data_IF_495643367461
#
_entry.id   IF_495643367461
#
_cell.length_a   1.000
_cell.length_b   1.000
_cell.length_c   1.000
_cell.angle_alpha   90.00
_cell.angle_beta   90.00
_cell.angle_gamma   90.00
#
_symmetry.space_group_name_H-M   'P 1'
#
loop_
_entity.id
_entity.type
_entity.pdbx_description
1 polymer ?
#
# COMPACT_ATOMS: atom_id res chain seq x y z
N UNK A 1 -26.65 21.38 26.62
CA UNK A 1 -25.47 21.58 26.45
C UNK A 1 -25.02 20.66 26.13
N UNK A 2 -24.72 21.22 24.58
CA UNK A 2 -24.55 20.22 23.09
C UNK A 2 -22.77 20.15 23.03
N UNK A 3 -22.26 18.85 23.25
CA UNK A 3 -21.38 18.77 22.80
C UNK A 3 -20.71 18.86 21.74
N UNK A 4 -20.40 19.78 21.36
CA UNK A 4 -19.27 20.04 20.26
C UNK A 4 -18.54 18.63 20.03
N UNK A 5 -18.43 17.64 19.49
CA UNK A 5 -17.61 16.77 18.98
C UNK A 5 -16.66 17.54 18.10
N UNK A 6 -15.43 18.20 18.47
CA UNK A 6 -14.50 18.24 17.65
C UNK A 6 -13.68 17.03 17.07
N UNK A 7 -14.40 16.59 15.71
CA UNK A 7 -13.15 15.91 14.97
C UNK A 7 -11.97 16.84 14.74
N UNK A 8 -11.33 15.93 15.68
CA UNK A 8 -9.33 15.92 15.44
C UNK A 8 -8.70 15.68 14.07
N UNK A 9 -8.81 16.76 13.28
CA UNK A 9 -8.51 16.20 11.96
C UNK A 9 -6.99 15.48 11.83
N UNK A 10 -6.80 14.60 13.20
CA UNK A 10 -5.46 14.47 13.49
C UNK A 10 -5.23 13.75 11.65
N UNK A 11 -3.77 13.65 11.65
CA UNK A 11 -2.96 12.72 10.44
C UNK A 11 -2.50 11.56 11.16
N UNK A 12 -2.75 10.63 10.32
CA UNK A 12 -2.63 9.38 11.30
C UNK A 12 -1.07 9.15 11.75
N UNK A 13 -0.41 8.23 12.81
CA UNK A 13 0.82 7.78 13.04
C UNK A 13 1.29 6.83 12.32
N UNK A 14 2.56 7.02 11.11
CA UNK A 14 3.19 6.40 10.48
C UNK A 14 4.28 6.09 11.55
N UNK A 15 4.49 4.46 10.92
CA UNK A 15 5.75 3.68 11.59
C UNK A 15 6.05 2.92 10.48
N UNK A 16 7.57 2.68 10.13
CA UNK A 16 8.09 1.51 9.18
C UNK A 16 8.97 0.74 10.23
N UNK A 17 8.36 -0.78 9.48
CA UNK A 17 8.59 -1.92 10.09
C UNK A 17 9.61 -2.52 9.07
N UNK A 18 10.81 -2.87 9.00
CA UNK A 18 12.45 -3.34 8.41
C UNK A 18 12.26 -5.07 8.69
N UNK A 19 11.86 -5.62 10.11
CA UNK A 19 12.36 -7.04 10.13
C UNK A 19 10.64 -7.31 11.16
N UNK A 20 10.88 -8.90 10.60
CA UNK A 20 9.85 -9.68 10.98
C UNK A 20 9.41 -9.44 12.98
N UNK A 21 10.61 -9.93 13.97
CA UNK A 21 10.46 -9.74 14.76
C UNK A 21 9.87 -7.92 15.71
N UNK A 22 9.95 -7.68 14.54
CA UNK A 22 9.05 -6.00 14.86
C UNK A 22 7.58 -6.44 14.64
N UNK A 23 6.50 -7.28 14.00
CA UNK A 23 5.96 -7.07 13.87
C UNK A 23 5.17 -8.16 15.31
N UNK A 24 4.08 -7.65 16.00
CA UNK A 24 3.21 -8.43 16.95
C UNK A 24 2.44 -9.23 16.19
N UNK A 25 1.57 -10.42 17.26
CA UNK A 25 0.27 -11.03 16.85
C UNK A 25 -1.06 -9.85 16.47
N UNK A 26 -0.48 -9.09 17.15
CA UNK A 26 -2.02 -7.69 16.76
C UNK A 26 -1.73 -7.42 15.69
N UNK A 27 -0.44 -6.43 15.32
CA UNK A 27 -0.34 -5.94 14.11
C UNK A 27 -0.53 -7.40 12.86
N UNK A 28 -0.14 -8.12 12.73
CA UNK A 28 -0.05 -9.13 12.00
C UNK A 28 -1.81 -9.26 11.47
N UNK A 29 -3.03 -9.44 13.27
CA UNK A 29 -4.21 -9.45 12.62
C UNK A 29 -4.36 -8.05 11.89
N UNK A 30 -4.49 -6.88 12.56
CA UNK A 30 -4.83 -5.79 11.67
C UNK A 30 -4.59 -6.06 10.42
N UNK A 31 -3.62 -6.36 10.11
CA UNK A 31 -2.96 -6.78 8.20
C UNK A 31 -3.77 -7.54 7.52
N UNK A 32 -3.92 -8.38 8.37
CA UNK A 32 -5.31 -9.48 7.15
C UNK A 32 -6.44 -8.90 7.37
N UNK A 33 -6.70 -8.14 8.55
CA UNK A 33 -8.26 -7.65 8.75
C UNK A 33 -8.56 -6.66 7.81
N UNK A 34 -7.26 -5.67 7.44
CA UNK A 34 -7.44 -4.99 6.57
C UNK A 34 -7.48 -5.15 5.08
N UNK A 35 -6.44 -6.39 5.19
CA UNK A 35 -6.64 -6.31 3.95
C UNK A 35 -7.53 -7.08 3.05
N UNK A 36 -8.68 -7.65 3.75
CA UNK A 36 -10.16 -8.68 3.67
C UNK A 36 -10.47 -7.94 3.75
N UNK A 37 -10.94 -6.71 4.65
CA UNK A 37 -12.16 -5.64 4.13
C UNK A 37 -11.53 -4.74 2.94
N UNK A 38 -10.76 -4.33 2.20
CA UNK A 38 -9.86 -4.03 1.17
C UNK A 38 -10.45 -4.43 -0.53
N UNK A 39 -10.22 -6.17 0.02
CA UNK A 39 -10.56 -6.63 -1.11
C UNK A 39 -11.52 -6.92 -1.02
N UNK A 40 -12.82 -7.53 -0.11
CA UNK A 40 -13.69 -7.51 -0.09
C UNK A 40 -14.77 -6.36 -0.57
N UNK A 41 -14.58 -4.79 -0.09
CA UNK A 41 -14.53 -3.90 -1.05
C UNK A 41 -15.12 -3.50 -2.29
N UNK A 42 -13.90 -4.24 -2.99
CA UNK A 42 -14.00 -4.10 -4.27
C UNK A 42 -12.76 -3.38 -4.62
N UNK A 43 -11.88 -3.05 -3.54
CA UNK A 43 -10.15 -2.65 -3.63
C UNK A 43 -9.23 -3.05 -4.73
N UNK A 44 -8.09 -2.99 -5.01
CA UNK A 44 -6.89 -3.55 -6.16
C UNK A 44 -6.43 -4.16 -5.03
N UNK A 45 -6.93 -5.20 -4.63
CA UNK A 45 -5.61 -5.63 -3.00
C UNK A 45 -4.91 -7.43 -3.55
N UNK A 46 -4.76 -7.82 -4.67
CA UNK A 46 -3.72 -8.46 -4.78
C UNK A 46 -4.99 -9.61 -5.11
N UNK A 47 -6.28 -9.87 -4.93
CA UNK A 47 -6.75 -11.08 -4.68
C UNK A 47 -7.43 -11.39 -5.73
N UNK A 48 -7.47 -12.73 -6.49
CA UNK A 48 -8.58 -12.87 -7.66
C UNK A 48 -9.97 -13.35 -6.60
N UNK A 49 -11.49 -13.43 -7.21
CA UNK A 49 -12.16 -14.17 -7.12
C UNK A 49 -13.17 -13.22 -5.72
N UNK A 50 -12.90 -12.27 -5.16
CA UNK A 50 -13.89 -11.94 -3.49
C UNK A 50 -15.12 -12.45 -3.64
N UNK A 51 -15.34 -12.38 -2.69
CA UNK A 51 -14.47 -12.85 -1.24
C UNK A 51 -14.07 -13.37 -0.87
N UNK A 52 -12.71 -12.66 -0.21
CA UNK A 52 -11.74 -13.39 0.28
C UNK A 52 -11.67 -13.68 2.11
N UNK A 53 -11.45 -14.51 2.40
CA UNK A 53 -11.26 -15.11 4.08
C UNK A 53 -9.57 -14.87 4.64
N UNK A 54 -9.94 -15.32 6.11
CA UNK A 54 -8.30 -15.31 6.66
C UNK A 54 -7.49 -16.30 6.22
N UNK A 55 -8.18 -17.50 5.57
CA UNK A 55 -7.56 -18.30 5.62
C UNK A 55 -6.32 -18.43 3.95
N UNK A 56 -7.39 -17.24 2.94
CA UNK A 56 -6.88 -17.08 1.73
C UNK A 56 -5.40 -15.86 1.85
N UNK A 57 -5.74 -15.03 2.88
CA UNK A 57 -5.05 -13.83 3.59
C UNK A 57 -3.96 -14.06 3.88
N UNK A 58 -4.15 -14.70 5.63
CA UNK A 58 -3.01 -14.92 6.21
C UNK A 58 -1.65 -15.48 5.52
N UNK A 59 -1.81 -16.49 5.23
CA UNK A 59 -0.91 -17.10 4.20
C UNK A 59 0.51 -16.27 3.56
N UNK A 60 -0.16 -15.39 3.14
CA UNK A 60 -0.18 -13.89 1.55
C UNK A 60 0.81 -13.08 2.52
N UNK A 61 0.24 -12.86 3.64
CA UNK A 61 0.20 -11.88 5.20
C UNK A 61 1.73 -12.17 5.45
N UNK A 62 2.10 -13.30 6.05
CA UNK A 62 2.91 -14.42 6.65
C UNK A 62 4.03 -14.47 5.77
N UNK A 63 4.25 -14.76 4.66
CA UNK A 63 5.27 -14.38 3.78
C UNK A 63 5.93 -13.01 2.98
N UNK A 64 4.80 -11.90 2.85
CA UNK A 64 5.34 -11.00 3.22
C UNK A 64 5.86 -10.38 4.06
N UNK A 65 5.94 -10.70 5.96
CA UNK A 65 6.03 -10.15 6.61
C UNK A 65 7.17 -10.57 6.84
N UNK A 66 7.51 -12.29 6.55
CA UNK A 66 8.89 -13.45 6.82
C UNK A 66 9.62 -12.35 5.43
N UNK A 67 9.54 -11.52 4.93
CA UNK A 67 10.52 -11.16 4.02
C UNK A 67 10.67 -9.61 4.11
N UNK A 68 10.45 -9.37 5.10
CA UNK A 68 10.98 -7.68 5.75
C UNK A 68 12.36 -7.90 5.68
N UNK A 69 12.87 -6.66 5.54
CA UNK A 69 14.76 -6.27 5.57
C UNK A 69 14.76 -5.21 5.12
N UNK A 70 15.42 -4.26 6.12
CA UNK A 70 16.05 -2.92 6.05
C UNK A 70 16.24 -2.87 4.88
N UNK A 71 17.05 -3.24 3.72
CA UNK A 71 17.83 -2.70 2.93
C UNK A 71 16.66 -3.09 1.77
N UNK A 72 15.81 -4.33 1.52
CA UNK A 72 15.03 -4.76 0.43
C UNK A 72 13.72 -4.89 0.51
N UNK A 73 12.49 -4.61 1.62
CA UNK A 73 11.60 -4.46 1.71
C UNK A 73 11.24 -3.83 3.11
N UNK A 74 10.31 -2.74 2.86
CA UNK A 74 9.99 -2.08 4.37
C UNK A 74 8.21 -2.02 4.36
N UNK A 75 7.78 -2.46 5.40
CA UNK A 75 6.13 -2.20 5.20
C UNK A 75 6.19 -0.69 6.11
N UNK A 76 5.65 -0.01 5.66
CA UNK A 76 4.82 1.35 6.03
C UNK A 76 3.40 1.41 6.38
N UNK A 77 2.63 1.52 8.09
CA UNK A 77 1.68 1.40 8.57
C UNK A 77 1.52 2.84 8.70
N UNK A 78 0.05 3.08 8.41
CA UNK A 78 -0.37 4.19 8.94
C UNK A 78 -1.64 4.32 10.26
N UNK A 79 -1.84 4.53 11.08
CA UNK A 79 -2.93 4.12 12.77
C UNK A 79 -3.44 5.64 12.91
N UNK A 80 -4.46 4.98 13.44
CA UNK A 80 -5.16 6.20 14.29
C UNK A 80 -5.02 5.27 15.65
N UNK A 81 -4.58 6.44 16.85
CA UNK A 81 -4.23 5.46 18.11
C UNK A 81 -4.03 4.11 18.04
N UNK A 82 -4.85 3.00 18.12
CA UNK A 82 -3.86 1.33 18.15
C UNK A 82 -4.98 0.44 17.00
N UNK A 83 -5.51 1.39 16.19
CA UNK A 83 -6.18 1.29 14.59
C UNK A 83 -5.59 1.03 13.57
N UNK A 84 -5.42 0.05 13.21
CA UNK A 84 -4.36 0.16 11.83
C UNK A 84 -5.49 1.11 10.34
N UNK A 85 -5.14 1.80 10.24
CA UNK A 85 -6.01 2.84 9.15
C UNK A 85 -5.33 2.07 8.06
N UNK A 86 -4.38 1.91 7.39
CA UNK A 86 -3.86 1.41 6.26
C UNK A 86 -2.07 0.96 6.05
N UNK A 87 -1.70 0.72 5.00
CA UNK A 87 -0.49 0.34 4.93
C UNK A 87 0.27 -0.03 3.73
N UNK A 88 1.35 0.16 3.21
CA UNK A 88 2.39 0.06 2.06
C UNK A 88 3.36 -0.62 2.42
N UNK A 89 3.62 -1.59 1.29
CA UNK A 89 5.16 -1.92 0.99
C UNK A 89 6.31 -1.45 0.32
N UNK A 90 7.25 -1.28 0.54
CA UNK A 90 8.61 -0.36 -0.54
C UNK A 90 9.40 -1.70 -0.52
N UNK A 91 9.51 -1.98 -2.15
CA UNK A 91 10.50 -3.18 -2.50
C UNK A 91 11.83 -1.82 -2.90
N UNK A 92 12.99 -2.73 -2.86
CA UNK A 92 14.45 -2.68 -2.93
C UNK A 92 15.14 -3.62 -3.60
N UNK A 93 15.56 -3.74 -4.93
CA UNK A 93 16.43 -4.57 -5.51
C UNK A 93 17.81 -3.95 -5.61
N UNK A 94 19.01 -4.17 -4.60
CA UNK A 94 20.21 -3.37 -4.50
C UNK A 94 21.22 -3.59 -5.84
N UNK A 95 20.54 -4.44 -6.75
CA UNK A 95 21.37 -5.38 -7.34
C UNK A 95 21.85 -3.62 -8.61
N UNK A 96 23.28 -3.76 -8.75
CA UNK A 96 24.05 -2.29 -9.47
C UNK A 96 22.66 -1.83 -10.99
N UNK A 97 22.36 -2.72 -11.51
CA UNK A 97 21.42 -2.47 -12.42
C UNK A 97 19.76 -1.62 -12.75
N UNK A 98 19.36 -1.80 -11.24
CA UNK A 98 18.54 -1.39 -11.38
C UNK A 98 18.00 -0.99 -9.52
N UNK A 99 19.19 -1.00 -8.96
CA UNK A 99 19.36 -0.32 -7.64
C UNK A 99 19.34 0.73 -7.47
N UNK A 100 18.97 1.77 -8.63
CA UNK A 100 18.25 2.94 -8.11
C UNK A 100 17.20 3.49 -8.15
N UNK A 101 16.13 2.48 -8.58
CA UNK A 101 14.88 2.65 -8.08
C UNK A 101 13.85 1.80 -7.03
N UNK A 102 12.73 1.71 -6.61
CA UNK A 102 11.94 0.77 -5.77
C UNK A 102 10.89 0.64 -6.53
N UNK A 103 10.11 -0.32 -5.94
CA UNK A 103 8.38 -0.97 -6.03
C UNK A 103 7.68 -0.49 -5.31
N UNK A 104 6.73 0.25 -5.45
CA UNK A 104 5.95 0.25 -4.29
C UNK A 104 4.11 -0.74 -5.12
N UNK A 105 4.16 -1.67 -3.66
CA UNK A 105 3.25 -2.65 -3.73
C UNK A 105 2.60 -2.59 -2.57
N UNK A 106 1.37 -3.04 -2.46
CA UNK A 106 -0.12 -3.28 -1.63
C UNK A 106 -0.40 -1.88 -0.70
N UNK A 107 -0.77 -0.91 -1.41
CA UNK A 107 -1.32 0.40 -1.12
C UNK A 107 -2.45 0.59 -0.62
N UNK A 108 -2.84 -0.14 0.80
CA UNK A 108 -4.32 0.08 1.34
C UNK A 108 -4.60 1.03 2.46
N UNK A 109 -5.78 1.37 2.24
CA UNK A 109 -6.48 2.03 3.47
C UNK A 109 -7.71 1.20 3.68
N UNK A 110 -7.80 1.12 4.99
CA UNK A 110 -9.15 0.18 5.39
C UNK A 110 -10.02 1.21 5.18
N UNK A 111 -11.64 0.38 4.57
CA UNK A 111 -12.95 1.09 3.70
C UNK A 111 -12.95 2.09 4.85
N UNK A 112 -12.89 2.14 6.60
CA UNK A 112 -13.54 3.07 7.20
C UNK A 112 -12.65 3.98 7.26
N UNK A 113 -11.20 4.38 7.18
CA UNK A 113 -10.24 5.39 6.64
C UNK A 113 -10.05 6.00 5.58
N UNK A 114 -10.98 5.30 4.67
CA UNK A 114 -11.26 6.27 3.38
C UNK A 114 -11.53 7.87 3.45
N UNK A 115 -10.91 8.53 2.51
CA UNK A 115 -11.58 10.24 2.69
C UNK A 115 -10.56 11.15 3.59
N UNK A 116 -9.69 9.76 4.73
CA UNK A 116 -9.33 10.46 5.56
C UNK A 116 -7.86 11.14 4.97
N UNK A 117 -6.88 11.00 4.21
CA UNK A 117 -5.99 11.46 3.46
C UNK A 117 -4.42 10.11 4.41
N UNK A 118 -5.00 9.11 4.36
CA UNK A 118 -3.95 8.13 4.96
C UNK A 118 -3.22 7.64 3.79
N UNK A 119 -3.96 7.14 2.83
CA UNK A 119 -3.37 6.91 1.25
C UNK A 119 -1.56 7.90 0.81
N UNK A 120 -2.26 9.09 1.28
CA UNK A 120 -1.29 10.36 0.78
C UNK A 120 -0.55 10.03 2.04
N UNK A 121 -0.79 9.89 2.99
CA UNK A 121 -0.01 10.16 3.94
C UNK A 121 1.37 8.84 3.71
N UNK A 122 0.88 7.66 3.68
CA UNK A 122 1.61 6.67 3.30
C UNK A 122 2.91 6.72 1.78
N UNK A 123 2.03 7.25 1.34
CA UNK A 123 2.64 7.22 -0.19
C UNK A 123 3.59 8.80 0.24
N UNK A 124 3.58 9.63 0.52
CA UNK A 124 4.27 10.84 0.61
C UNK A 124 5.54 10.24 1.81
N UNK A 125 5.01 9.56 2.93
CA UNK A 125 6.64 9.11 3.79
C UNK A 125 7.40 7.65 2.85
N UNK A 126 6.57 6.75 2.18
CA UNK A 126 7.24 5.73 1.18
C UNK A 126 8.19 6.64 0.59
N UNK A 127 7.50 7.90 0.10
CA UNK A 127 8.71 8.86 -0.89
C UNK A 127 10.21 9.08 0.22
N UNK A 128 9.43 9.77 1.19
CA UNK A 128 10.57 9.92 1.76
C UNK A 128 11.62 9.24 2.29
N UNK A 129 11.41 7.85 2.68
CA UNK A 129 12.20 6.74 3.42
C UNK A 129 12.99 6.57 1.89
N UNK A 130 12.52 6.14 0.57
CA UNK A 130 13.16 5.91 -0.40
C UNK A 130 13.93 6.96 -0.93
N UNK A 131 14.16 8.14 -1.00
CA UNK A 131 14.80 9.28 -1.18
C UNK A 131 15.91 9.62 -0.47
N UNK A 132 15.67 9.24 1.23
CA UNK A 132 16.28 9.68 2.08
C UNK A 132 17.21 8.98 3.14
N UNK A 133 16.76 7.45 3.13
CA UNK A 133 17.58 6.77 3.35
C UNK A 133 17.91 5.76 2.75
N UNK A 134 17.39 5.40 1.59
CA UNK A 134 17.76 4.55 0.15
C UNK A 134 18.28 4.68 -0.79
N UNK A 135 18.22 6.26 -0.79
CA UNK A 135 19.05 6.87 -1.71
C UNK A 135 18.40 6.80 -2.95
N UNK A 136 17.13 6.34 -3.35
CA UNK A 136 16.49 5.91 -4.80
C UNK A 136 16.22 7.12 -5.31
N UNK A 137 16.11 7.32 -6.66
CA UNK A 137 16.09 8.78 -7.72
C UNK A 137 14.92 8.58 -8.59
N UNK A 138 13.73 7.22 -8.27
CA UNK A 138 12.42 6.97 -8.64
C UNK A 138 11.92 5.55 -8.37
N UNK A 139 10.36 5.78 -8.34
CA UNK A 139 9.63 4.81 -7.39
C UNK A 139 8.75 4.15 -8.60
N UNK A 140 8.25 3.12 -8.83
CA UNK A 140 7.21 2.48 -9.98
C UNK A 140 6.52 1.23 -8.50
N UNK A 141 4.82 1.78 -9.90
CA UNK A 141 3.91 1.23 -9.76
C UNK A 141 3.34 0.45 -10.48
N UNK A 142 2.60 -0.33 -10.33
CA UNK A 142 1.30 -1.38 -10.76
C UNK A 142 0.00 -0.90 -10.33
N UNK A 143 -0.70 -0.31 -11.20
CA UNK A 143 -2.40 -0.32 -10.15
C UNK A 143 -3.34 -0.96 -11.36
N UNK A 144 -4.46 -1.01 -10.59
CA UNK A 144 -5.65 -1.90 -11.62
C UNK A 144 -6.28 -0.42 -11.98
N UNK A 145 -6.94 -0.27 -13.18
CA UNK A 145 -7.37 0.76 -14.18
C UNK A 145 -8.70 0.30 -13.20
N UNK A 146 -9.42 1.80 -13.68
CA UNK A 146 -11.41 2.13 -13.75
C UNK A 146 -11.31 2.35 -11.75
N UNK A 147 -10.48 2.50 -11.01
CA UNK A 147 -11.28 3.18 -9.85
C UNK A 147 -10.76 4.45 -9.01
N UNK A 148 -11.00 5.62 -10.09
CA UNK A 148 -9.77 6.93 -9.82
C UNK A 148 -8.37 6.64 -9.35
N UNK A 149 -7.60 5.72 -9.11
CA UNK A 149 -6.06 5.53 -8.43
C UNK A 149 -5.28 6.37 -9.21
N UNK A 150 -5.59 6.03 -11.23
CA UNK A 150 -4.45 7.60 -11.75
C UNK A 150 -4.78 8.68 -11.36
N UNK A 151 -6.17 9.10 -11.35
CA UNK A 151 -6.06 10.74 -10.35
C UNK A 151 -5.68 11.10 -9.52
N UNK A 152 -5.72 9.54 -8.08
CA UNK A 152 -4.79 9.75 -6.79
C UNK A 152 -3.59 9.79 -7.57
N UNK A 153 -2.59 8.99 -7.69
CA UNK A 153 -1.53 8.91 -8.23
C UNK A 153 -0.67 10.26 -8.83
N UNK A 154 -1.81 11.04 -9.87
CA UNK A 154 -1.07 11.96 -10.43
C UNK A 154 -1.22 12.90 -9.72
N UNK A 155 -2.21 13.09 -9.02
CA UNK A 155 -2.43 14.28 -7.18
C UNK A 155 -0.86 14.17 -6.81
N UNK A 156 -0.74 12.96 -6.23
CA UNK A 156 0.93 12.50 -6.00
C UNK A 156 2.36 12.83 -6.70
N UNK A 157 1.99 13.20 -8.16
CA UNK A 157 3.29 13.56 -8.91
C UNK A 157 3.92 12.94 -9.60
N UNK A 158 2.87 11.28 -9.76
CA UNK A 158 3.57 10.16 -10.61
C UNK A 158 2.45 10.54 -11.66
N UNK A 159 3.56 9.82 -12.76
CA UNK A 159 2.37 9.82 -14.56
C UNK A 159 2.68 8.44 -14.77
N UNK A 160 1.57 8.18 -15.53
CA UNK A 160 1.27 7.17 -16.25
C UNK A 160 2.72 6.46 -17.54
N UNK A 161 3.05 5.61 -17.49
CA UNK A 161 4.28 5.41 -18.24
C UNK A 161 4.09 4.00 -19.14
N UNK A 162 2.70 3.84 -19.00
CA UNK A 162 2.01 2.46 -19.51
C UNK A 162 0.96 1.50 -19.17
N UNK A 163 0.33 0.76 -19.86
CA UNK A 163 -0.49 0.25 -19.55
C UNK A 163 -0.95 -1.22 -20.66
N UNK A 164 -1.47 -2.30 -19.25
CA UNK A 164 -1.50 -3.68 -19.81
C UNK A 164 -2.85 -3.99 -20.26
N UNK A 165 -3.68 -3.93 -21.01
CA UNK A 165 -4.88 -3.98 -21.51
C UNK A 165 -5.29 -5.59 -21.00
N UNK A 166 -6.49 -5.83 -20.08
CA UNK A 166 -6.81 -7.05 -19.88
C UNK A 166 -5.97 -7.58 -18.83
N UNK A 167 -4.99 -7.51 -18.23
CA UNK A 167 -3.93 -8.12 -17.45
C UNK A 167 -4.78 -8.45 -16.08
N UNK A 168 -5.34 -8.15 -15.65
CA UNK A 168 -5.94 -8.67 -14.02
C UNK A 168 -7.55 -9.30 -14.63
N UNK A 169 -7.38 -10.82 -13.72
CA UNK A 169 -8.52 -10.76 -14.17
C UNK A 169 -9.17 -11.34 -12.50
N UNK A 170 -10.14 -10.84 -11.98
CA UNK A 170 -11.06 -10.83 -11.41
C UNK A 170 -11.89 -11.62 -10.69
N UNK A 171 -12.92 -12.08 -12.34
CA UNK A 171 -13.75 -13.09 -12.04
C UNK A 171 -13.49 -13.70 -13.37
N UNK A 172 -14.35 -14.73 -13.65
CA UNK A 172 -13.98 -15.49 -15.33
C UNK A 172 -14.32 -14.13 -16.38
N UNK A 173 -15.39 -13.55 -16.06
CA UNK A 173 -15.80 -12.59 -17.27
C UNK A 173 -15.50 -10.66 -16.95
N UNK A 174 -14.52 -10.68 -15.45
CA UNK A 174 -14.30 -9.38 -15.19
C UNK A 174 -12.80 -9.88 -15.71
N UNK A 175 -12.20 -8.85 -16.03
CA UNK A 175 -10.88 -8.43 -16.41
C UNK A 175 -10.55 -6.78 -16.40
N UNK A 176 -9.29 -6.87 -16.03
CA UNK A 176 -9.34 -5.30 -15.77
C UNK A 176 -7.86 -4.56 -16.07
N UNK A 177 -7.89 -3.63 -17.00
CA UNK A 177 -6.83 -3.01 -17.28
C UNK A 177 -5.25 -2.60 -16.02
N UNK A 178 -4.40 -2.61 -16.37
CA UNK A 178 -3.25 -2.56 -15.33
C UNK A 178 -2.15 -1.49 -15.81
N UNK A 179 -2.11 0.09 -15.15
CA UNK A 179 -1.59 0.80 -15.36
C UNK A 179 -0.07 1.00 -14.84
N UNK A 180 1.03 1.31 -15.42
CA UNK A 180 2.15 1.36 -14.95
C UNK A 180 2.29 2.55 -14.58
N UNK A 181 3.18 3.07 -13.05
CA UNK A 181 3.29 4.71 -12.46
C UNK A 181 4.76 5.07 -12.20
N UNK A 182 4.82 5.88 -13.20
CA UNK A 182 6.37 6.58 -12.36
C UNK A 182 6.45 7.80 -11.70
N UNK A 183 7.16 7.77 -10.65
CA UNK A 183 7.11 9.00 -9.84
C UNK A 183 9.50 9.56 -9.75
N UNK A 184 9.48 10.18 -10.82
CA UNK A 184 10.69 10.92 -10.96
C UNK A 184 10.55 12.25 -11.00
N UNK A 185 11.89 12.81 -10.51
CA UNK A 185 12.26 12.38 -9.50
C UNK A 185 11.84 12.91 -7.53
N UNK A 186 12.37 11.55 -7.24
CA UNK A 186 12.24 11.58 -5.79
C UNK A 186 12.50 13.67 -4.73
#
# INVERSE_FOLDING_TARGET
MLLLMTTHDSMPDLAQITDAHQVTPELRGQLIDCWIAVTNSGGAAGFPFPPVQVNDVAPVTDKLLGRLHPQHRRLITARFDDVLAGWVVLNHDPYRLVGHWGTVNHLQTHPEFRGRGVGSALMRELRKIARDELGLEQLHLAARGEEGLEDFYSRLGWREVGRWPGALRLAPDDTRDEFLMLLNPL
#
